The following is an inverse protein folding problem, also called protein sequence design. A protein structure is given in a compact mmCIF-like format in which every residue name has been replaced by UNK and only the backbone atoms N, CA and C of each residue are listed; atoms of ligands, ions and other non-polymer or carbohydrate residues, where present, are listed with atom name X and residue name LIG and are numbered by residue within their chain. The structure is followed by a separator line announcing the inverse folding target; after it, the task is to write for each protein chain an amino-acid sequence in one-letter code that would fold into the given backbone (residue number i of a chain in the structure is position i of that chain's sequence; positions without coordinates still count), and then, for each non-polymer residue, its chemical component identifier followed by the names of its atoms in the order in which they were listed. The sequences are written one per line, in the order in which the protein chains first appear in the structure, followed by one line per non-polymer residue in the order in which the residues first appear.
data_IF_327152927773
#
_entry.id   IF_327152927773
#
_cell.length_a   1.000
_cell.length_b   1.000
_cell.length_c   1.000
_cell.angle_alpha   90.00
_cell.angle_beta   90.00
_cell.angle_gamma   90.00
#
_symmetry.space_group_name_H-M   'P 1'
#
loop_
_entity.id
_entity.type
_entity.pdbx_description
1 polymer ?
#
# COMPACT_ATOMS: atom_id res chain seq x y z
N UNK A 1 28.81 -3.57 11.85
CA UNK A 1 28.07 -3.59 13.00
C UNK A 1 27.47 -4.54 13.57
N UNK A 2 28.54 -6.10 14.18
CA UNK A 2 27.78 -7.49 14.03
C UNK A 2 27.10 -7.85 15.74
N UNK A 3 27.98 -6.72 16.72
CA UNK A 3 28.10 -7.08 18.15
C UNK A 3 26.14 -7.14 18.64
N UNK A 4 26.12 -7.74 19.36
CA UNK A 4 24.86 -7.57 19.90
C UNK A 4 24.69 -5.84 20.45
N UNK A 5 25.94 -5.92 21.74
CA UNK A 5 25.76 -5.10 22.67
C UNK A 5 26.15 -3.99 21.53
N UNK A 6 26.78 -3.57 20.50
CA UNK A 6 26.59 -2.29 19.56
C UNK A 6 25.47 -1.99 19.17
N UNK A 7 24.74 -2.87 18.39
CA UNK A 7 23.29 -3.00 18.35
C UNK A 7 22.35 -2.13 19.77
N UNK A 8 22.61 -3.18 20.92
CA UNK A 8 21.64 -2.79 21.97
C UNK A 8 22.01 -1.30 22.32
N UNK A 9 22.95 -0.89 22.20
CA UNK A 9 23.97 0.46 22.36
C UNK A 9 23.03 1.54 21.68
N UNK A 10 22.73 1.19 20.35
CA UNK A 10 22.39 2.10 19.30
C UNK A 10 20.76 2.17 19.26
N UNK A 11 20.31 1.05 19.54
CA UNK A 11 19.14 1.06 19.85
C UNK A 11 18.61 2.06 21.44
N UNK A 12 19.43 2.50 21.94
CA UNK A 12 19.02 3.66 23.18
C UNK A 12 19.31 4.83 22.46
N UNK A 13 20.36 5.30 21.77
CA UNK A 13 20.78 6.11 21.17
C UNK A 13 19.49 6.50 20.20
N UNK A 14 18.68 5.83 19.26
CA UNK A 14 18.32 5.91 18.17
C UNK A 14 16.34 6.18 19.50
N UNK A 15 16.24 5.55 20.97
CA UNK A 15 15.18 5.78 21.37
C UNK A 15 15.61 6.97 22.02
N UNK A 16 16.44 7.52 22.18
CA UNK A 16 16.88 8.81 22.92
C UNK A 16 16.07 10.13 21.78
N UNK A 17 16.60 9.38 20.69
CA UNK A 17 16.41 10.61 19.52
C UNK A 17 15.26 10.59 19.18
N UNK A 18 14.57 9.40 19.14
CA UNK A 18 12.71 9.47 19.18
C UNK A 18 11.63 10.11 20.04
N UNK A 19 12.43 10.20 21.28
CA UNK A 19 11.67 10.56 22.40
C UNK A 19 11.87 12.02 22.30
N UNK A 20 13.13 12.77 21.84
CA UNK A 20 13.20 14.51 21.63
C UNK A 20 12.71 14.76 20.23
N UNK A 21 12.17 13.57 19.62
CA UNK A 21 11.84 14.41 18.08
C UNK A 21 13.10 14.77 17.25
N UNK A 22 14.24 14.36 17.59
CA UNK A 22 15.14 15.04 16.43
C UNK A 22 15.58 13.42 15.68
N UNK A 23 14.69 13.33 14.89
CA UNK A 23 14.94 12.78 13.41
C UNK A 23 16.01 13.43 12.49
N UNK A 24 17.17 12.98 12.92
CA UNK A 24 18.19 13.75 12.01
C UNK A 24 18.46 12.88 10.62
N UNK A 25 18.96 13.51 9.89
CA UNK A 25 19.64 12.68 8.91
C UNK A 25 20.95 11.70 8.98
N UNK A 26 21.20 11.78 10.56
CA UNK A 26 21.87 9.98 10.69
C UNK A 26 20.93 9.21 11.37
N UNK A 27 20.01 9.42 11.67
CA UNK A 27 19.12 8.12 11.67
C UNK A 27 18.60 7.29 10.51
N UNK A 28 18.52 8.20 9.14
CA UNK A 28 17.97 7.78 8.15
C UNK A 28 19.40 6.64 7.43
N UNK A 29 19.97 7.21 7.76
CA UNK A 29 21.45 5.83 7.42
C UNK A 29 21.65 4.63 8.11
N UNK A 30 21.14 4.40 9.28
CA UNK A 30 20.81 3.39 9.69
C UNK A 30 20.31 2.64 9.63
N UNK A 31 19.63 2.24 8.22
CA UNK A 31 19.33 1.34 7.46
C UNK A 31 20.08 1.19 6.73
N UNK A 32 20.49 1.89 6.03
CA UNK A 32 21.77 1.33 5.18
C UNK A 32 22.98 0.65 5.67
N UNK A 33 23.30 1.20 7.02
CA UNK A 33 24.17 0.70 7.56
C UNK A 33 24.02 -0.52 8.39
N UNK A 34 22.96 -1.03 8.60
CA UNK A 34 22.32 -2.37 9.18
C UNK A 34 21.99 -3.52 8.04
N UNK A 35 21.41 -2.89 6.80
CA UNK A 35 21.34 -3.38 6.05
C UNK A 35 22.41 -4.11 5.14
N UNK A 36 23.42 -3.40 5.22
CA UNK A 36 24.61 -3.90 4.42
C UNK A 36 25.73 -4.88 5.84
N UNK A 37 24.98 -5.40 6.52
CA UNK A 37 25.57 -6.29 7.98
C UNK A 37 24.79 -7.38 8.27
N UNK A 38 24.91 -8.32 7.22
CA UNK A 38 23.96 -9.49 7.26
C UNK A 38 23.96 -10.11 9.12
N UNK A 39 23.07 -10.75 9.24
CA UNK A 39 22.19 -10.78 9.95
C UNK A 39 22.09 -9.95 11.33
N UNK A 40 22.37 -8.72 10.88
CA UNK A 40 21.84 -7.21 11.95
C UNK A 40 20.25 -7.40 12.68
N UNK A 41 19.64 -7.40 11.14
CA UNK A 41 18.34 -7.51 11.23
C UNK A 41 17.96 -8.28 12.42
N UNK A 42 18.17 -9.98 12.27
CA UNK A 42 17.70 -11.00 13.00
C UNK A 42 18.27 -11.11 14.71
N UNK A 43 19.53 -10.52 14.66
CA UNK A 43 20.32 -9.30 15.98
C UNK A 43 19.12 -8.84 16.96
N UNK A 44 18.52 -7.62 16.14
CA UNK A 44 17.50 -6.81 16.80
C UNK A 44 15.98 -7.43 16.58
N UNK A 45 15.81 -8.71 16.01
CA UNK A 45 14.25 -9.20 16.57
C UNK A 45 14.68 -9.87 18.07
N UNK A 46 16.13 -11.04 18.14
CA UNK A 46 16.30 -11.61 19.04
C UNK A 46 16.29 -10.28 20.06
N UNK A 47 17.09 -9.14 20.12
CA UNK A 47 16.96 -7.85 21.08
C UNK A 47 15.47 -7.69 21.77
N UNK A 48 14.60 -7.16 20.79
CA UNK A 48 13.18 -7.25 20.81
C UNK A 48 12.54 -8.29 21.65
N UNK A 49 12.45 -9.74 21.39
CA UNK A 49 12.44 -10.60 22.01
C UNK A 49 12.75 -10.75 23.34
N UNK A 50 14.04 -10.27 23.75
CA UNK A 50 14.66 -10.53 24.98
C UNK A 50 13.57 -9.44 26.11
N UNK A 51 13.74 -7.77 25.17
CA UNK A 51 13.31 -6.90 26.16
C UNK A 51 11.72 -6.64 26.54
N UNK A 52 10.90 -7.51 25.43
CA UNK A 52 9.55 -8.02 25.54
C UNK A 52 9.62 -9.05 27.23
N UNK A 53 9.95 -9.83 27.17
CA UNK A 53 10.12 -10.66 28.59
C UNK A 53 10.33 -10.32 29.50
N UNK A 54 11.02 -9.27 29.47
CA UNK A 54 11.59 -8.39 31.03
C UNK A 54 9.90 -8.38 31.79
N UNK A 55 10.36 -8.50 33.13
CA UNK A 55 9.02 -8.17 33.95
C UNK A 55 8.90 -6.69 33.59
N UNK A 56 9.46 -5.65 33.41
CA UNK A 56 9.31 -4.20 32.73
C UNK A 56 10.01 -4.16 31.56
N UNK A 57 9.06 -4.35 30.77
CA UNK A 57 9.82 -4.28 29.38
C UNK A 57 9.68 -2.61 29.00
N UNK A 58 11.47 -2.46 28.62
CA UNK A 58 10.93 -0.92 28.24
C UNK A 58 10.48 -0.63 26.59
N UNK A 59 9.47 -0.08 27.08
CA UNK A 59 8.46 -0.17 25.23
C UNK A 59 9.06 1.70 24.53
N UNK A 60 9.93 2.13 24.89
CA UNK A 60 10.68 3.06 24.35
C UNK A 60 11.77 2.13 23.46
N UNK A 61 12.67 1.60 24.10
CA UNK A 61 13.96 0.63 23.52
C UNK A 61 12.94 -0.28 22.61
N UNK A 62 11.89 -1.40 23.06
CA UNK A 62 11.19 -2.12 21.74
C UNK A 62 10.76 -1.23 20.57
N UNK A 63 9.79 0.22 20.35
CA UNK A 63 9.79 0.76 19.61
C UNK A 63 11.42 1.13 18.83
N UNK A 64 12.55 1.74 19.46
CA UNK A 64 13.58 1.97 18.92
C UNK A 64 13.88 0.91 18.19
N UNK A 65 13.97 -0.44 18.59
CA UNK A 65 14.46 -1.31 17.59
C UNK A 65 13.86 -1.93 16.61
N UNK A 66 11.87 -1.87 16.12
CA UNK A 66 10.73 -1.85 15.53
C UNK A 66 11.43 -0.73 14.48
N UNK A 67 11.57 0.50 14.57
CA UNK A 67 12.25 1.66 13.74
C UNK A 67 13.36 0.59 13.30
N UNK A 68 14.43 0.52 13.79
CA UNK A 68 15.57 0.11 12.95
C UNK A 68 15.72 -1.00 12.43
N UNK A 69 14.61 -2.00 12.79
CA UNK A 69 14.62 -3.11 11.51
C UNK A 69 13.61 -2.48 10.40
N UNK A 70 12.57 -1.90 10.88
CA UNK A 70 11.67 -1.08 9.82
C UNK A 70 12.48 -1.02 8.47
N UNK A 71 13.80 0.07 8.86
CA UNK A 71 14.48 0.76 8.13
C UNK A 71 15.32 0.11 7.40
N UNK A 72 15.90 -0.80 8.21
CA UNK A 72 16.95 -1.61 7.55
C UNK A 72 16.13 -2.61 6.28
N UNK A 73 14.75 -3.19 6.49
CA UNK A 73 14.20 -4.00 5.69
C UNK A 73 13.69 -3.10 4.50
N UNK A 74 13.15 -1.89 4.70
CA UNK A 74 12.82 -0.82 3.63
C UNK A 74 14.40 -0.99 2.66
N UNK A 75 15.32 -0.97 2.79
CA UNK A 75 16.90 -0.96 2.56
C UNK A 75 16.82 -2.29 1.37
N UNK A 76 16.84 -3.50 2.43
CA UNK A 76 16.55 -4.79 1.64
C UNK A 76 15.87 -4.96 0.68
N UNK A 77 14.19 -4.27 0.95
CA UNK A 77 13.17 -4.90 -0.23
C UNK A 77 14.18 -4.50 -1.62
N UNK A 78 14.43 -2.96 -1.48
CA UNK A 78 15.40 -2.36 -2.47
C UNK A 78 16.36 -3.71 -3.57
N UNK A 79 16.97 -4.04 -2.91
CA UNK A 79 17.78 -5.32 -3.26
C UNK A 79 17.26 -6.79 -3.56
N UNK A 80 16.00 -6.72 -2.91
CA UNK A 80 14.56 -7.85 -3.32
C UNK A 80 14.06 -7.83 -4.66
N UNK A 81 13.64 -6.54 -4.81
CA UNK A 81 12.91 -6.14 -6.28
C UNK A 81 14.00 -5.71 -7.33
N UNK A 82 14.93 -6.10 -7.22
CA UNK A 82 16.42 -5.87 -8.20
C UNK A 82 16.81 -7.70 -8.00
N UNK A 83 16.40 -8.34 -7.64
CA UNK A 83 17.28 -9.44 -7.65
C UNK A 83 18.07 -10.00 -7.36
N UNK A 84 18.53 -8.91 -6.26
CA UNK A 84 19.97 -9.30 -5.38
C UNK A 84 19.83 -10.42 -4.52
N UNK A 85 20.73 -11.46 -4.88
CA UNK A 85 20.55 -12.68 -3.80
C UNK A 85 20.85 -12.68 -2.99
N UNK A 86 21.70 -11.90 -2.08
CA UNK A 86 21.91 -11.52 -0.87
C UNK A 86 21.41 -10.84 0.00
N UNK A 87 20.22 -9.85 -0.58
CA UNK A 87 19.16 -9.61 0.10
C UNK A 87 17.99 -10.40 0.18
N UNK A 88 17.76 -11.13 -0.68
CA UNK A 88 16.76 -12.42 -0.57
C UNK A 88 16.61 -13.26 0.37
N UNK A 89 18.23 -13.85 0.47
CA UNK A 89 18.73 -14.70 1.56
C UNK A 89 18.53 -13.81 2.79
N UNK A 90 18.66 -13.17 2.95
CA UNK A 90 18.65 -12.01 3.76
C UNK A 90 17.38 -12.07 4.61
N UNK A 91 16.56 -11.96 3.50
CA UNK A 91 14.78 -11.84 4.01
C UNK A 91 14.68 -12.91 4.66
N UNK A 92 15.06 -14.15 3.94
CA UNK A 92 14.43 -15.20 3.80
C UNK A 92 14.85 -16.11 5.56
N UNK A 93 16.31 -15.33 5.88
CA UNK A 93 16.60 -16.13 6.85
C UNK A 93 15.94 -15.13 8.02
N UNK A 94 15.89 -13.90 7.54
CA UNK A 94 14.73 -13.02 9.08
C UNK A 94 13.65 -13.95 9.24
N UNK A 95 13.20 -13.94 8.06
CA UNK A 95 11.54 -14.92 8.23
C UNK A 95 11.68 -15.86 9.47
N UNK A 96 12.47 -16.73 9.03
CA UNK A 96 12.73 -18.25 9.25
C UNK A 96 12.91 -17.84 10.66
N UNK A 97 14.07 -17.12 11.05
CA UNK A 97 14.24 -16.74 12.71
C UNK A 97 12.88 -16.13 13.47
N UNK A 98 12.60 -15.12 12.87
CA UNK A 98 10.49 -14.93 13.43
C UNK A 98 9.93 -15.93 13.66
N UNK A 99 9.71 -16.98 12.92
CA UNK A 99 9.09 -17.90 12.79
C UNK A 99 9.68 -18.77 14.31
N UNK A 100 11.04 -19.26 14.23
CA UNK A 100 11.17 -20.28 15.08
C UNK A 100 11.23 -19.60 16.26
N UNK A 101 11.65 -17.96 16.82
CA UNK A 101 11.11 -17.60 18.04
C UNK A 101 9.76 -17.33 18.20
N UNK A 102 8.67 -17.59 17.50
CA UNK A 102 7.26 -17.48 17.40
C UNK A 102 6.80 -18.94 17.59
N UNK A 103 7.47 -20.00 17.12
CA UNK A 103 6.91 -21.97 17.24
C UNK A 103 7.52 -21.77 19.00
N UNK A 104 8.83 -21.12 19.38
CA UNK A 104 9.62 -21.56 20.76
C UNK A 104 8.68 -20.45 22.00
N UNK A 105 7.59 -19.97 21.81
CA UNK A 105 7.69 -19.23 22.31
C UNK A 105 7.72 -18.06 22.99
N UNK A 106 9.00 -17.62 22.16
CA UNK A 106 9.69 -16.22 22.55
C UNK A 106 9.27 -14.87 22.22
N UNK A 107 7.72 -15.38 21.36
CA UNK A 107 7.64 -13.95 21.06
C UNK A 107 5.68 -14.03 21.74
N UNK A 108 4.93 -12.94 22.58
CA UNK A 108 4.17 -13.12 22.59
C UNK A 108 3.08 -12.50 21.66
N UNK A 109 1.80 -12.69 21.25
CA UNK A 109 1.35 -11.91 19.93
C UNK A 109 1.36 -10.71 19.81
N UNK A 110 1.27 -9.52 20.90
CA UNK A 110 1.69 -8.33 20.63
C UNK A 110 2.88 -8.02 19.57
N UNK A 111 4.41 -8.72 20.54
CA UNK A 111 5.66 -8.27 20.15
C UNK A 111 5.44 -9.07 18.47
N UNK A 112 5.02 -10.19 18.47
CA UNK A 112 5.37 -10.92 17.39
C UNK A 112 4.44 -10.25 15.74
N UNK A 113 3.68 -9.55 16.39
CA UNK A 113 2.66 -8.40 15.55
C UNK A 113 3.42 -7.24 15.08
N UNK A 114 4.19 -7.06 16.29
CA UNK A 114 4.89 -5.47 16.09
C UNK A 114 6.20 -5.77 15.10
N UNK A 115 6.79 -6.76 15.07
CA UNK A 115 7.84 -7.31 14.27
C UNK A 115 7.32 -7.63 12.92
N UNK A 116 6.24 -8.17 12.82
CA UNK A 116 5.60 -8.34 11.22
C UNK A 116 5.39 -7.58 10.92
N UNK A 117 4.89 -6.24 11.66
CA UNK A 117 4.11 -5.03 10.94
C UNK A 117 5.61 -4.51 10.46
N UNK A 118 6.59 -4.55 10.91
CA UNK A 118 8.18 -4.13 10.40
C UNK A 118 8.26 -4.91 8.50
N UNK A 119 8.19 -5.85 8.85
CA UNK A 119 8.21 -6.56 7.35
C UNK A 119 7.37 -6.11 6.34
N UNK A 120 6.00 -6.37 6.96
CA UNK A 120 4.83 -5.93 5.79
C UNK A 120 5.00 -4.35 5.35
N UNK A 121 5.32 -3.53 6.37
CA UNK A 121 5.49 -2.13 5.97
C UNK A 121 6.28 -1.93 5.09
N UNK A 122 7.56 -2.64 5.25
CA UNK A 122 9.02 -2.45 4.15
C UNK A 122 7.89 -3.14 2.76
N UNK A 123 6.88 -3.63 2.67
CA UNK A 123 6.43 -4.33 1.37
C UNK A 123 7.02 -5.94 1.30
N UNK A 124 7.52 -6.48 2.42
CA UNK A 124 8.48 -7.62 1.93
C UNK A 124 6.90 -8.48 2.51
N UNK A 125 6.68 -9.84 1.59
CA UNK A 125 5.88 -11.22 2.15
C UNK A 125 6.19 -11.28 3.17
N UNK A 126 5.35 -11.89 3.97
CA UNK A 126 5.75 -12.64 5.25
C UNK A 126 6.26 -14.16 5.02
N UNK A 127 5.17 -15.20 3.59
CA UNK A 127 5.34 -16.19 3.77
C UNK A 127 4.20 -17.31 4.40
N UNK A 128 3.49 -18.45 3.47
CA UNK A 128 2.62 -19.12 4.21
C UNK A 128 3.52 -19.43 5.06
N UNK A 129 4.39 -20.19 6.06
CA UNK A 129 5.33 -20.91 6.58
C UNK A 129 5.23 -19.59 8.24
N UNK A 130 5.55 -18.42 7.98
CA UNK A 130 5.28 -17.58 8.54
C UNK A 130 4.22 -17.12 9.28
N UNK A 131 3.30 -16.61 8.16
CA UNK A 131 1.52 -16.71 8.68
C UNK A 131 0.96 -17.76 9.08
N UNK A 132 1.36 -19.18 8.85
CA UNK A 132 0.80 -19.89 9.98
C UNK A 132 1.26 -20.42 11.25
N UNK A 133 2.61 -20.27 10.97
CA UNK A 133 3.17 -19.96 13.19
C UNK A 133 2.62 -18.79 13.23
N UNK A 134 1.85 -17.39 12.95
CA UNK A 134 1.63 -16.09 13.42
C UNK A 134 -0.06 -16.71 13.67
N UNK A 135 -0.28 -17.66 13.59
CA UNK A 135 -2.20 -18.00 13.32
C UNK A 135 -2.03 -18.84 14.88
N UNK A 136 -0.89 -19.84 14.76
CA UNK A 136 -0.75 -20.98 15.89
C UNK A 136 -0.35 -19.96 17.09
N UNK A 137 0.76 -19.18 17.33
CA UNK A 137 0.65 -18.07 18.74
C UNK A 137 -0.66 -17.03 18.68
N UNK A 138 -1.40 -16.87 17.93
CA UNK A 138 -3.08 -15.82 18.65
C UNK A 138 -3.72 -17.40 19.09
N UNK A 139 -3.79 -18.06 18.45
CA UNK A 139 -4.83 -19.46 18.95
C UNK A 139 -4.61 -19.62 20.41
N UNK A 140 -3.21 -19.79 20.73
CA UNK A 140 -2.68 -20.33 21.87
C UNK A 140 -2.76 -18.89 22.93
N UNK A 141 -2.70 -17.91 22.52
CA UNK A 141 -3.13 -16.71 23.27
C UNK A 141 -4.13 -15.92 22.98
N UNK A 142 -5.71 -16.04 23.03
CA UNK A 142 -6.29 -15.44 23.03
C UNK A 142 -6.60 -14.25 23.94
N UNK A 143 -6.27 -13.20 23.39
CA UNK A 143 -5.75 -12.23 24.58
C UNK A 143 -7.14 -12.11 25.42
N UNK A 144 -7.07 -12.23 27.00
CA UNK A 144 -8.12 -12.11 27.87
C UNK A 144 -9.33 -10.94 27.83
N UNK A 145 -8.93 -10.04 27.08
CA UNK A 145 -9.32 -8.89 27.10
C UNK A 145 -10.04 -8.72 25.75
N UNK A 146 -10.59 -9.86 25.45
CA UNK A 146 -11.67 -9.67 23.90
C UNK A 146 -12.53 -8.28 24.11
N UNK A 147 -12.22 -7.51 23.40
CA UNK A 147 -13.09 -5.89 23.64
C UNK A 147 -14.40 -6.39 22.92
N UNK A 148 -15.52 -5.87 24.05
CA UNK A 148 -16.63 -6.43 23.88
C UNK A 148 -17.24 -5.17 22.82
N UNK A 149 -17.93 -5.95 22.03
CA UNK A 149 -18.98 -5.10 20.67
C UNK A 149 -18.57 -3.97 21.17
N UNK A 150 -19.18 -3.28 21.66
CA UNK A 150 -18.85 -2.00 22.69
C UNK A 150 -17.70 -1.12 22.33
N UNK A 151 -17.45 -1.66 23.21
CA UNK A 151 -15.55 -1.04 23.49
C UNK A 151 -14.97 -0.85 21.98
N UNK A 152 -14.59 -2.40 21.04
CA UNK A 152 -14.83 -2.33 19.86
C UNK A 152 -15.13 -1.27 19.26
N UNK A 153 -16.27 -0.86 19.14
CA UNK A 153 -17.56 0.06 18.28
C UNK A 153 -16.73 1.37 18.95
N UNK A 154 -16.63 1.59 20.07
CA UNK A 154 -15.92 2.98 20.35
C UNK A 154 -14.80 3.09 19.96
N UNK A 155 -13.76 2.19 19.87
CA UNK A 155 -12.71 2.01 19.48
C UNK A 155 -12.13 2.66 17.82
N UNK A 156 -12.74 2.04 17.37
CA UNK A 156 -12.86 2.31 15.43
C UNK A 156 -13.68 3.47 15.07
N UNK A 157 -14.59 4.45 16.04
CA UNK A 157 -14.75 5.21 16.40
C UNK A 157 -13.89 6.61 16.53
N UNK A 158 -13.02 6.22 17.91
CA UNK A 158 -11.61 6.70 18.22
C UNK A 158 -10.85 6.91 16.96
N UNK A 159 -10.58 5.88 15.93
CA UNK A 159 -9.71 5.96 15.37
C UNK A 159 -10.22 6.86 14.03
N UNK A 160 -12.06 6.56 13.53
CA UNK A 160 -12.23 7.80 12.92
C UNK A 160 -12.11 8.96 13.35
N UNK A 161 -12.00 9.37 14.59
CA UNK A 161 -11.89 10.30 14.95
C UNK A 161 -10.30 11.72 14.59
N UNK A 162 -9.77 10.45 15.47
CA UNK A 162 -8.26 10.29 14.77
C UNK A 162 -7.70 11.11 13.54
N UNK A 163 -8.04 9.60 12.16
CA UNK A 163 -7.96 10.33 10.82
C UNK A 163 -9.06 11.59 10.69
N UNK A 164 -9.26 12.29 11.45
CA UNK A 164 -10.36 13.43 10.94
C UNK A 164 -11.41 13.36 10.43
N UNK A 165 -11.75 11.64 10.14
CA UNK A 165 -12.93 11.20 9.12
C UNK A 165 -12.63 11.22 8.20
N UNK A 166 -11.39 11.46 7.71
CA UNK A 166 -10.41 10.87 6.47
C UNK A 166 -10.86 9.43 5.80
N UNK A 167 -12.00 8.86 5.29
CA UNK A 167 -11.71 7.26 5.17
C UNK A 167 -10.70 6.68 4.26
N UNK A 168 -10.14 7.37 3.94
CA UNK A 168 -8.86 6.65 2.86
C UNK A 168 -7.49 6.56 4.09
N UNK A 169 -7.99 7.84 4.99
CA UNK A 169 -6.83 7.78 6.03
C UNK A 169 -7.16 6.69 6.91
N UNK A 170 -8.26 6.65 7.55
CA UNK A 170 -8.51 4.95 8.06
C UNK A 170 -8.55 4.57 7.69
N UNK A 171 -9.21 3.87 6.52
CA UNK A 171 -8.51 2.58 5.46
C UNK A 171 -7.20 2.55 5.54
N UNK A 172 -6.43 3.64 5.52
CA UNK A 172 -4.73 3.05 5.60
C UNK A 172 -3.85 2.50 6.43
N UNK A 173 -4.49 3.64 7.75
CA UNK A 173 -3.89 2.98 9.14
C UNK A 173 -4.83 1.27 9.59
N UNK A 174 -5.96 1.30 9.18
CA UNK A 174 -6.50 -0.31 9.43
C UNK A 174 -5.50 -1.24 8.37
N UNK A 175 -5.48 -1.04 7.45
CA UNK A 175 -4.68 -2.39 6.28
C UNK A 175 -3.53 -1.97 6.96
N UNK A 176 -2.52 -1.14 7.48
CA UNK A 176 -1.24 -1.12 8.16
C UNK A 176 -0.85 -1.70 9.36
N UNK A 177 -2.17 -1.19 10.00
CA UNK A 177 -2.20 -2.83 11.57
C UNK A 177 -3.03 -3.83 10.91
N UNK A 178 -3.47 -4.31 9.90
CA UNK A 178 -4.11 -5.64 9.73
C UNK A 178 -3.29 -6.34 9.08
N UNK A 179 -1.94 -5.77 8.38
CA UNK A 179 -1.34 -6.46 7.57
C UNK A 179 -0.38 -7.35 8.36
N UNK A 180 -0.11 -7.39 9.40
CA UNK A 180 0.41 -8.50 9.82
C UNK A 180 -0.57 -9.67 10.54
N UNK A 181 -2.25 -9.37 10.26
CA UNK A 181 -3.04 -10.37 10.83
C UNK A 181 -3.34 -11.36 9.47
N UNK A 182 -3.54 -12.71 10.16
CA UNK A 182 -4.06 -14.11 9.15
C UNK A 182 -5.05 -13.33 8.32
N UNK A 183 -5.59 -13.75 7.36
CA UNK A 183 -6.24 -13.73 6.57
C UNK A 183 -8.07 -13.81 7.11
N UNK A 184 -8.06 -15.03 7.37
CA UNK A 184 -9.54 -14.71 8.44
C UNK A 184 -9.37 -14.17 9.60
N UNK A 185 -8.64 -13.32 10.11
CA UNK A 185 -8.38 -12.47 11.19
C UNK A 185 -9.06 -11.22 10.99
N UNK A 186 -8.28 -10.78 9.44
CA UNK A 186 -8.68 -9.18 8.49
C UNK A 186 -10.62 -9.51 8.06
N UNK A 187 -10.49 -10.69 8.14
CA UNK A 187 -12.14 -10.98 8.18
C UNK A 187 -12.91 -10.74 8.61
N UNK A 188 -12.35 -11.01 10.08
CA UNK A 188 -13.09 -10.34 11.20
C UNK A 188 -13.16 -8.87 11.36
N UNK A 189 -11.86 -8.37 11.35
CA UNK A 189 -12.03 -7.07 11.04
C UNK A 189 -12.99 -5.84 10.16
N UNK A 190 -12.86 -6.59 9.01
CA UNK A 190 -13.72 -5.85 8.07
C UNK A 190 -15.10 -5.92 8.66
N UNK A 191 -15.83 -6.98 9.31
CA UNK A 191 -16.98 -7.34 9.83
C UNK A 191 -17.26 -6.34 10.65
N UNK A 192 -16.40 -6.04 11.37
CA UNK A 192 -16.44 -5.43 12.66
C UNK A 192 -16.34 -3.72 12.49
N UNK A 193 -15.88 -3.75 11.14
CA UNK A 193 -15.77 -1.75 10.81
C UNK A 193 -17.62 -1.88 10.09
N UNK A 194 -17.83 -3.10 9.40
CA UNK A 194 -19.09 -2.89 8.42
C UNK A 194 -20.20 -3.03 9.44
N UNK A 195 -19.94 -3.22 10.59
CA UNK A 195 -21.34 -3.26 12.31
C UNK A 195 -20.67 -1.92 13.01
N UNK A 196 -19.68 -1.31 12.31
CA UNK A 196 -19.65 0.08 13.46
C UNK A 196 -20.86 1.11 13.11
N UNK A 197 -20.95 1.29 14.04
CA UNK A 197 -21.81 2.92 14.37
C UNK A 197 -21.49 4.14 13.53
N UNK A 198 -20.44 3.99 13.35
CA UNK A 198 -19.44 5.55 12.34
C UNK A 198 -19.83 5.30 11.21
N UNK A 199 -20.20 6.52 10.42
CA UNK A 199 -20.70 5.80 8.82
C UNK A 199 -19.14 6.00 8.08
N UNK A 200 -18.21 6.89 8.74
CA UNK A 200 -16.96 7.04 8.10
C UNK A 200 -15.76 5.31 8.21
N UNK A 201 -16.51 4.70 9.58
CA UNK A 201 -15.89 3.28 9.77
C UNK A 201 -16.55 2.37 8.85
N UNK A 202 -17.64 2.10 8.58
CA UNK A 202 -18.11 1.35 7.70
C UNK A 202 -17.99 1.74 6.26
N UNK A 203 -18.02 3.18 5.75
CA UNK A 203 -17.91 3.38 4.43
C UNK A 203 -15.73 3.43 4.14
N UNK A 204 -15.21 3.15 5.14
CA UNK A 204 -13.58 2.67 5.10
C UNK A 204 -13.71 1.17 4.61
N UNK A 205 -14.67 0.51 5.59
CA UNK A 205 -15.08 -0.97 5.39
C UNK A 205 -14.85 -1.69 3.88
N UNK A 206 -15.74 -0.67 2.78
CA UNK A 206 -15.70 -1.23 1.65
C UNK A 206 -14.12 -1.97 0.92
N UNK A 207 -13.02 -0.78 1.40
CA UNK A 207 -11.92 -1.21 1.14
C UNK A 207 -11.17 -2.79 1.06
N UNK A 208 -11.91 -3.38 2.13
CA UNK A 208 -11.50 -4.77 2.13
C UNK A 208 -12.01 -5.43 1.00
N UNK A 209 -12.60 -5.44 0.35
CA UNK A 209 -13.14 -6.18 -1.16
C UNK A 209 -11.63 -6.19 -1.93
N UNK A 210 -10.89 -5.47 -2.10
CA UNK A 210 -9.40 -5.29 -2.31
C UNK A 210 -8.37 -6.04 -1.37
N UNK A 211 -8.78 -6.02 -0.69
CA UNK A 211 -7.66 -7.05 0.47
C UNK A 211 -6.96 -7.98 -0.41
N UNK A 212 -5.51 -8.21 0.17
CA UNK A 212 -5.18 -9.40 -0.80
C UNK A 212 -5.48 -10.67 -0.48
N UNK A 213 -5.87 -11.14 0.70
CA UNK A 213 -6.66 -12.24 1.35
C UNK A 213 -7.94 -12.59 0.58
N UNK A 214 -8.31 -13.69 -0.25
CA UNK A 214 -9.41 -14.11 -0.71
C UNK A 214 -10.20 -14.64 0.83
N UNK A 215 -10.48 -14.93 1.67
CA UNK A 215 -10.90 -14.75 2.69
C UNK A 215 -11.86 -13.37 3.28
N UNK A 216 -11.11 -12.72 3.26
CA UNK A 216 -11.19 -11.36 4.06
C UNK A 216 -12.25 -10.69 2.62
N UNK A 217 -11.80 -10.68 1.36
CA UNK A 217 -12.90 -10.51 0.18
C UNK A 217 -14.13 -10.71 0.28
N UNK A 218 -14.20 -12.39 0.39
CA UNK A 218 -15.37 -13.04 0.19
C UNK A 218 -16.27 -12.69 1.32
N UNK A 219 -15.73 -12.54 2.40
CA UNK A 219 -16.47 -12.29 3.92
C UNK A 219 -17.36 -10.78 3.40
N UNK A 220 -16.57 -10.06 3.23
CA UNK A 220 -16.43 -8.43 3.02
C UNK A 220 -17.75 -8.55 2.11
N UNK A 221 -17.67 -9.20 0.80
CA UNK A 221 -19.18 -9.26 -0.30
C UNK A 221 -20.05 -9.75 0.53
N UNK A 222 -19.86 -10.84 1.39
CA UNK A 222 -21.21 -11.39 2.15
C UNK A 222 -21.89 -10.61 3.11
N UNK A 223 -20.87 -10.04 3.52
CA UNK A 223 -21.43 -8.75 4.64
C UNK A 223 -22.01 -7.89 3.75
N UNK A 224 -21.71 -7.31 2.61
CA UNK A 224 -22.12 -6.06 1.89
C UNK A 224 -23.48 -6.30 1.65
N UNK A 225 -23.83 -7.83 1.33
CA UNK A 225 -25.51 -8.17 0.54
C UNK A 225 -26.49 -7.49 1.51
N UNK A 226 -26.24 -8.14 3.11
CA UNK A 226 -27.59 -7.54 3.92
C UNK A 226 -27.55 -6.51 4.46
N UNK A 227 -26.09 -5.46 4.62
CA UNK A 227 -25.74 -4.32 4.51
C UNK A 227 -26.72 -3.70 3.61
N UNK A 228 -26.57 -3.63 2.51
CA UNK A 228 -27.22 -3.31 1.28
C UNK A 228 -28.88 -3.16 1.50
N UNK A 229 -29.30 -4.86 1.44
CA UNK A 229 -31.00 -4.68 1.94
C UNK A 229 -31.34 -4.67 2.99
N UNK A 230 -30.45 -4.31 3.78
CA UNK A 230 -30.89 -3.47 5.31
C UNK A 230 -30.95 -1.67 4.66
N UNK A 231 -30.65 -1.34 3.83
CA UNK A 231 -30.37 0.35 3.32
C UNK A 231 -28.85 0.51 4.07
N UNK A 232 -27.72 0.23 4.69
CA UNK A 232 -26.87 0.61 5.57
C UNK A 232 -25.44 1.29 4.21
N UNK A 233 -25.92 0.35 3.16
CA UNK A 233 -24.89 1.13 2.04
C UNK A 233 -25.30 2.33 1.48
N UNK A 234 -24.07 3.45 2.18
CA UNK A 234 -24.47 5.03 1.26
C UNK A 234 -23.97 5.29 -0.53
N UNK A 235 -24.94 6.30 -0.66
CA UNK A 235 -24.68 6.37 -2.39
C UNK A 235 -23.18 6.01 -2.80
N UNK A 236 -22.01 7.23 -2.02
CA UNK A 236 -20.67 7.25 -1.82
C UNK A 236 -19.74 5.64 -1.94
N UNK A 237 -20.62 4.65 -1.02
CA UNK A 237 -20.13 3.23 -0.98
C UNK A 237 -20.68 2.63 -2.16
N UNK A 238 -21.39 3.13 -2.70
CA UNK A 238 -21.93 2.07 -3.45
C UNK A 238 -21.06 2.89 -5.31
N UNK A 239 -20.90 3.77 -5.57
CA UNK A 239 -20.04 4.32 -5.98
C UNK A 239 -18.61 3.81 -6.11
N UNK A 240 -18.26 3.34 -5.47
CA UNK A 240 -16.77 2.76 -5.05
C UNK A 240 -17.20 1.45 -4.88
N UNK A 241 -17.74 0.77 -4.85
CA UNK A 241 -18.16 -1.01 -5.00
C UNK A 241 -18.04 -0.76 -6.32
N UNK A 242 -18.74 0.07 -7.48
CA UNK A 242 -18.94 0.36 -8.36
C UNK A 242 -18.09 0.55 -9.16
N UNK A 243 -16.68 1.06 -9.02
CA UNK A 243 -15.44 1.51 -9.39
C UNK A 243 -14.59 -0.24 -9.07
N UNK A 244 -14.31 0.02 -8.12
CA UNK A 244 -13.63 -1.14 -7.59
C UNK A 244 -14.39 -2.87 -8.44
N UNK A 245 -15.48 -2.96 -8.75
CA UNK A 245 -15.90 -4.33 -9.46
C UNK A 245 -15.07 -4.52 -10.37
N UNK A 246 -14.98 -3.63 -11.08
CA UNK A 246 -14.11 -3.39 -12.57
C UNK A 246 -12.77 -4.63 -12.35
N UNK A 247 -12.32 -4.34 -11.25
CA UNK A 247 -11.10 -5.10 -10.90
C UNK A 247 -10.49 -5.73 -10.55
N UNK A 248 -12.07 -6.24 -9.65
CA UNK A 248 -12.07 -8.07 -9.31
C UNK A 248 -12.32 -8.87 -10.59
N UNK A 249 -11.98 -9.95 -10.09
CA UNK A 249 -11.80 -11.59 -10.33
C UNK A 249 -13.66 -11.86 -10.75
N UNK A 250 -13.54 -12.70 -12.18
CA UNK A 250 -15.30 -12.67 -12.36
C UNK A 250 -16.07 -13.20 -11.31
N UNK A 251 -15.95 -14.25 -10.53
CA UNK A 251 -16.40 -15.06 -9.17
C UNK A 251 -16.88 -13.88 -8.37
N UNK A 252 -15.72 -13.03 -7.86
CA UNK A 252 -15.58 -12.02 -6.85
C UNK A 252 -16.56 -10.70 -7.08
N UNK A 253 -16.38 -10.26 -8.87
CA UNK A 253 -17.55 -9.43 -9.31
C UNK A 253 -18.93 -9.68 -9.28
N UNK A 254 -18.96 -10.91 -9.21
CA UNK A 254 -20.88 -11.87 -9.58
C UNK A 254 -21.32 -11.21 -7.57
N UNK A 255 -20.11 -11.63 -7.30
CA UNK A 255 -20.84 -11.27 -5.63
C UNK A 255 -21.09 -9.52 -5.29
N UNK A 256 -20.22 -8.68 -5.72
CA UNK A 256 -20.71 -7.05 -5.97
C UNK A 256 -21.84 -6.78 -6.82
N UNK A 257 -21.87 -7.30 -7.92
CA UNK A 257 -22.95 -7.20 -8.61
C UNK A 257 -24.15 -7.39 -7.91
N UNK A 258 -24.30 -8.84 -7.20
CA UNK A 258 -25.21 -8.70 -5.97
C UNK A 258 -25.89 -7.42 -5.20
N UNK A 259 -24.72 -6.92 -4.23
CA UNK A 259 -24.58 -5.64 -3.37
C UNK A 259 -24.95 -4.61 -4.30
N UNK A 260 -24.95 -4.28 -5.31
CA UNK A 260 -25.04 -3.18 -6.25
C UNK A 260 -26.97 -3.40 -6.79
N UNK A 261 -27.24 -4.43 -6.66
CA UNK A 261 -28.71 -5.22 -7.33
C UNK A 261 -29.46 -4.79 -6.07
N UNK A 262 -28.81 -4.95 -5.11
CA UNK A 262 -29.46 -5.01 -3.87
C UNK A 262 -29.63 -3.21 -3.28
N UNK A 263 -28.69 -2.57 -3.39
CA UNK A 263 -28.85 -1.15 -2.93
C UNK A 263 -29.49 -0.36 -4.34
N UNK A 264 -29.58 -0.45 -5.49
CA UNK A 264 -30.54 -0.21 -6.51
C UNK A 264 -32.22 -0.34 -6.15
N UNK A 265 -32.17 -1.62 -5.62
CA UNK A 265 -34.09 -2.19 -5.15
C UNK A 265 -34.24 -1.44 -4.13
N UNK A 266 -33.37 -1.32 -3.30
CA UNK A 266 -33.61 -0.46 -2.00
C UNK A 266 -33.25 1.18 -2.43
N UNK A 267 -33.66 1.76 -3.80
CA UNK A 267 -33.84 3.20 -4.10
C UNK A 267 -32.21 4.18 -3.38
N UNK A 268 -31.00 3.11 -3.19
CA UNK A 268 -29.76 4.13 -2.75
C UNK A 268 -29.35 4.78 -4.46
N UNK A 269 -29.60 6.13 -4.17
CA UNK A 269 -28.56 6.78 -5.52
C UNK A 269 -27.26 7.18 -5.55
N UNK A 270 -26.46 6.66 -6.59
CA UNK A 270 -25.25 6.93 -6.37
C UNK A 270 -24.80 8.42 -6.33
N UNK A 271 -23.99 8.08 -5.39
CA UNK A 271 -23.34 9.86 -5.30
C UNK A 271 -22.55 10.45 -6.46
N UNK A 272 -22.75 11.76 -6.44
CA UNK A 272 -22.01 12.16 -7.55
C UNK A 272 -20.56 12.70 -7.30
N UNK A 273 -19.75 12.17 -8.03
CA UNK A 273 -17.85 13.20 -8.07
C UNK A 273 -18.38 14.28 -8.18
N UNK A 274 -17.29 15.15 -6.68
CA UNK A 274 -17.40 16.56 -7.27
C UNK A 274 -16.81 16.91 -8.18
N UNK A 275 -16.58 18.10 -8.72
CA UNK A 275 -16.29 18.86 -10.24
C UNK A 275 -14.73 18.34 -10.19
N UNK A 276 -14.15 17.82 -11.11
CA UNK A 276 -12.28 17.41 -10.80
C UNK A 276 -11.67 18.80 -11.73
N UNK A 277 -11.29 19.36 -11.12
CA UNK A 277 -9.84 20.07 -12.23
C UNK A 277 -8.45 19.71 -12.06
N UNK A 278 -8.21 19.02 -13.05
CA UNK A 278 -6.91 18.52 -13.38
C UNK A 278 -5.79 19.70 -13.62
N UNK A 279 -4.84 20.08 -12.93
CA UNK A 279 -4.13 21.24 -13.38
C UNK A 279 -2.99 20.94 -14.03
N UNK A 280 -2.54 19.61 -13.64
CA UNK A 280 -0.92 19.06 -14.02
C UNK A 280 -0.49 18.21 -13.75
N UNK A 281 0.03 16.98 -14.71
CA UNK A 281 -0.27 15.90 -14.94
C UNK A 281 1.20 15.42 -15.21
N UNK A 282 2.29 15.15 -13.88
CA UNK A 282 3.35 14.40 -14.55
C UNK A 282 4.02 13.06 -14.70
N UNK A 283 4.71 12.44 -15.65
CA UNK A 283 5.40 11.21 -15.59
C UNK A 283 7.07 11.08 -15.19
N UNK A 284 6.95 9.88 -14.69
CA UNK A 284 8.66 9.56 -14.40
C UNK A 284 8.73 9.08 -15.77
N UNK A 285 10.46 9.10 -15.65
CA UNK A 285 10.76 8.00 -16.94
C UNK A 285 10.74 6.75 -16.18
N UNK A 286 10.62 5.63 -16.68
CA UNK A 286 10.43 3.97 -16.70
C UNK A 286 11.87 3.84 -15.86
N UNK A 287 11.83 3.32 -14.78
CA UNK A 287 13.19 3.72 -13.32
C UNK A 287 13.71 1.75 -14.15
N UNK A 288 15.69 1.77 -13.65
CA UNK A 288 15.71 0.04 -13.58
C UNK A 288 15.01 -1.12 -13.14
N UNK A 289 13.81 -0.50 -12.31
CA UNK A 289 12.94 -1.72 -12.06
C UNK A 289 11.74 -1.89 -12.48
N UNK A 290 11.78 -1.04 -13.87
CA UNK A 290 10.44 -1.25 -14.75
C UNK A 290 9.18 -0.48 -14.17
N UNK A 291 9.71 0.91 -12.96
CA UNK A 291 8.37 1.16 -12.32
C UNK A 291 8.36 2.29 -13.19
N UNK A 292 7.18 3.59 -13.24
CA UNK A 292 7.01 4.15 -13.32
C UNK A 292 5.91 4.94 -12.44
N UNK A 293 6.10 6.20 -12.30
CA UNK A 293 5.43 6.67 -11.68
C UNK A 293 4.41 8.54 -12.12
N UNK A 294 3.38 8.58 -11.95
CA UNK A 294 2.53 9.62 -12.21
C UNK A 294 1.82 10.53 -11.11
N UNK A 295 2.27 11.76 -11.07
CA UNK A 295 1.55 12.48 -10.38
C UNK A 295 0.93 13.70 -10.96
N UNK A 296 -0.45 13.58 -10.58
CA UNK A 296 -1.66 14.23 -10.67
C UNK A 296 -1.88 15.99 -9.74
N UNK A 297 -1.26 17.06 -10.17
CA UNK A 297 -2.00 18.04 -9.49
C UNK A 297 -3.52 18.46 -9.52
N UNK A 298 -4.03 18.30 -8.75
CA UNK A 298 -6.22 18.54 -8.52
C UNK A 298 -6.33 20.27 -7.98
N UNK A 299 -7.05 20.82 -8.26
CA UNK A 299 -7.80 21.33 -7.48
C UNK A 299 -8.47 21.07 -6.22
N UNK A 300 -8.33 21.36 -5.35
CA UNK A 300 -8.86 20.91 -3.94
C UNK A 300 -9.81 22.06 -3.24
N UNK A 301 -10.82 23.44 -3.56
CA UNK A 301 -10.70 24.49 -3.12
C UNK A 301 -10.14 25.45 -3.17
N UNK A 302 -9.06 26.03 -2.29
CA UNK A 302 -7.80 27.12 -2.62
C UNK A 302 -7.13 26.20 -2.66
N UNK A 303 -6.53 25.04 -1.74
CA UNK A 303 -5.75 23.95 -2.08
C UNK A 303 -5.49 23.19 -3.19
N UNK A 304 -3.98 22.64 -3.03
CA UNK A 304 -4.30 21.44 -4.25
C UNK A 304 -4.01 20.21 -3.64
N UNK A 305 -4.68 19.12 -4.63
CA UNK A 305 -4.28 17.69 -3.69
C UNK A 305 -3.18 17.04 -4.89
N UNK A 306 -2.55 16.28 -4.55
CA UNK A 306 -1.18 15.13 -5.13
C UNK A 306 -1.82 14.15 -4.91
N UNK A 307 -2.23 13.57 -6.15
CA UNK A 307 -2.94 12.57 -6.69
C UNK A 307 -1.23 11.75 -7.39
N UNK A 308 -0.74 10.36 -6.47
CA UNK A 308 0.08 9.88 -7.32
C UNK A 308 -0.04 8.26 -7.59
N UNK A 309 0.16 7.88 -8.50
CA UNK A 309 0.37 6.02 -8.85
C UNK A 309 1.66 6.14 -9.12
N UNK A 310 1.95 4.69 -8.44
CA UNK A 310 3.44 3.84 -8.80
C UNK A 310 2.31 2.61 -10.16
N UNK A 311 3.27 2.35 -11.15
CA UNK A 311 3.03 1.57 -11.77
C UNK A 311 4.27 0.41 -11.88
N UNK A 312 4.09 -0.77 -12.08
CA UNK A 312 5.35 -2.05 -11.76
C UNK A 312 4.96 -3.01 -13.08
N UNK A 313 5.63 -3.81 -13.50
CA UNK A 313 5.58 -4.84 -14.32
C UNK A 313 4.19 -5.77 -13.86
N UNK A 314 3.78 -6.01 -12.73
CA UNK A 314 3.27 -6.99 -12.15
C UNK A 314 1.64 -5.83 -12.16
N UNK A 315 1.55 -4.79 -12.33
CA UNK A 315 0.29 -3.72 -12.45
C UNK A 315 0.18 -2.60 -11.44
N UNK A 316 -0.30 -1.82 -10.81
CA UNK A 316 -0.45 -0.77 -9.90
C UNK A 316 0.47 -1.49 -8.83
N UNK A 317 1.45 -0.98 -8.91
CA UNK A 317 2.42 -1.17 -7.24
C UNK A 317 1.65 0.20 -5.83
N UNK A 318 1.35 1.28 -6.32
CA UNK A 318 1.18 2.00 -5.35
C UNK A 318 0.19 2.90 -5.73
N UNK A 319 -0.70 3.89 -4.82
CA UNK A 319 -1.44 4.68 -5.27
C UNK A 319 -1.71 5.82 -3.96
N UNK A 320 -1.71 7.24 -3.91
CA UNK A 320 -2.08 7.76 -2.51
C UNK A 320 -2.58 8.77 -3.15
N UNK A 321 -3.49 9.91 -2.42
CA UNK A 321 -3.20 11.56 -2.21
C UNK A 321 -2.72 11.84 -1.19
N UNK A 322 -2.08 13.03 -1.33
CA UNK A 322 -1.61 14.12 -0.29
C UNK A 322 -2.43 15.45 -0.56
N UNK A 323 -3.47 15.74 0.34
CA UNK A 323 -3.96 17.02 0.17
C UNK A 323 -3.55 18.38 1.08
N UNK A 324 -4.07 19.17 1.15
CA UNK A 324 -4.03 20.68 1.72
C UNK A 324 -2.88 20.82 1.67
N UNK A 325 -2.51 20.45 0.54
CA UNK A 325 -1.32 21.10 -0.65
C UNK A 325 -1.52 23.24 -0.84
N UNK A 326 -0.34 23.93 -0.63
CA UNK A 326 -0.04 25.11 -1.23
C UNK A 326 0.33 24.59 -2.80
N UNK A 327 -0.26 25.56 -3.61
CA UNK A 327 0.70 25.80 -4.79
C UNK A 327 2.23 25.28 -5.28
N UNK A 328 2.83 25.76 -3.85
CA UNK A 328 4.32 26.06 -3.76
C UNK A 328 5.26 25.08 -2.88
N UNK A 329 3.91 24.06 -2.40
CA UNK A 329 4.28 22.70 -2.01
C UNK A 329 4.21 21.61 -2.97
N UNK A 330 3.17 21.96 -4.11
CA UNK A 330 2.91 20.73 -4.70
C UNK A 330 4.32 20.92 -5.78
N UNK A 331 4.14 22.10 -6.16
CA UNK A 331 5.30 22.66 -7.02
C UNK A 331 6.55 22.47 -6.23
N UNK A 332 7.25 22.42 -5.53
CA UNK A 332 8.20 21.75 -4.51
C UNK A 332 8.57 20.46 -4.56
N UNK A 333 7.55 19.57 -4.48
CA UNK A 333 7.48 18.05 -4.60
C UNK A 333 7.32 17.54 -5.94
N UNK A 334 7.33 18.30 -7.05
CA UNK A 334 7.25 17.80 -8.24
C UNK A 334 8.77 18.34 -8.98
N UNK A 335 8.92 19.18 -8.48
CA UNK A 335 10.63 20.07 -8.57
C UNK A 335 11.47 18.71 -7.62
N UNK A 336 11.31 18.46 -6.55
CA UNK A 336 12.26 17.37 -5.99
C UNK A 336 11.98 16.29 -6.76
N UNK A 337 11.44 15.14 -7.18
CA UNK A 337 11.36 14.15 -8.18
C UNK A 337 12.03 14.43 -9.41
N UNK A 338 12.08 15.77 -10.14
CA UNK A 338 12.66 16.11 -11.71
C UNK A 338 14.21 16.57 -10.96
N UNK A 339 14.71 16.56 -9.65
CA UNK A 339 16.56 16.54 -9.47
C UNK A 339 16.69 15.03 -9.47
N UNK A 340 15.66 13.83 -9.06
CA UNK A 340 16.08 12.43 -8.38
C UNK A 340 16.26 11.43 -9.92
N UNK A 341 14.78 12.08 -11.16
CA UNK A 341 14.41 11.35 -12.17
C UNK A 341 14.32 11.75 -13.06
N UNK A 342 14.44 12.05 -14.33
CA UNK A 342 13.75 12.74 -15.69
C UNK A 342 12.17 12.45 -15.70
N UNK A 343 11.85 13.74 -15.68
CA UNK A 343 10.27 13.54 -15.45
C UNK A 343 9.69 14.29 -17.19
N UNK A 344 8.21 13.90 -17.51
CA UNK A 344 7.83 14.17 -18.95
C UNK A 344 6.04 14.89 -18.16
N UNK A 345 5.92 16.07 -18.85
CA UNK A 345 4.70 16.40 -18.89
C UNK A 345 3.68 14.98 -19.72
N UNK A 346 2.47 14.65 -18.89
CA UNK A 346 1.35 14.00 -19.23
C UNK A 346 0.18 14.43 -19.79
N UNK A 347 -0.89 13.84 -20.26
CA UNK A 347 -2.41 14.03 -20.40
C UNK A 347 -3.15 13.30 -19.84
N UNK A 348 -4.64 13.63 -19.03
CA UNK A 348 -5.15 12.94 -18.67
C UNK A 348 -5.96 11.37 -19.29
N UNK A 349 -5.42 11.61 -21.14
CA UNK A 349 -6.05 10.00 -21.95
C UNK A 349 -5.10 9.49 -21.67
N UNK A 350 -3.68 9.58 -21.64
CA UNK A 350 -2.41 8.78 -21.58
C UNK A 350 -2.34 8.33 -19.97
N UNK A 351 -2.45 8.82 -19.19
CA UNK A 351 -2.96 8.25 -17.61
C UNK A 351 -4.15 7.50 -17.68
N UNK A 352 -5.08 7.74 -18.75
CA UNK A 352 -6.15 6.52 -18.20
C UNK A 352 -5.82 5.51 -19.14
N UNK A 353 -4.72 5.27 -20.38
CA UNK A 353 -4.70 3.96 -21.03
C UNK A 353 -3.88 3.49 -20.34
N UNK A 354 -2.72 4.42 -19.59
CA UNK A 354 -1.65 3.23 -19.09
C UNK A 354 -1.96 3.22 -17.13
N UNK A 355 -3.60 3.61 -16.85
CA UNK A 355 -3.98 2.81 -15.85
C UNK A 355 -4.84 1.75 -16.21
N UNK A 356 -5.30 1.94 -17.61
CA UNK A 356 -6.22 0.68 -17.70
C UNK A 356 -5.32 -0.56 -17.88
N UNK A 357 -3.78 -0.27 -18.89
CA UNK A 357 -3.30 -1.45 -18.77
C UNK A 357 -2.51 -1.61 -17.41
N UNK A 358 -2.02 -0.87 -16.64
CA UNK A 358 -1.91 -1.13 -15.35
C UNK A 358 -2.90 -2.10 -14.48
N UNK A 359 -4.20 -2.02 -14.74
CA UNK A 359 -5.09 -2.73 -13.94
C UNK A 359 -4.98 -4.16 -14.90
N UNK A 360 -5.08 -4.11 -15.84
CA UNK A 360 -4.81 -5.19 -16.60
C UNK A 360 -3.85 -6.04 -16.50
N UNK A 361 -2.78 -5.36 -15.97
CA UNK A 361 -1.47 -6.50 -15.80
C UNK A 361 -1.65 -7.00 -14.18
N UNK A 362 -2.15 -6.14 -13.44
CA UNK A 362 -2.38 -6.31 -11.96
C UNK A 362 -3.36 -7.39 -11.82
N UNK A 363 -4.71 -7.77 -12.84
CA UNK A 363 -5.55 -8.85 -12.95
C UNK A 363 -4.79 -10.58 -13.33
N UNK A 364 -4.03 -9.75 -14.57
CA UNK A 364 -2.79 -11.43 -15.35
C UNK A 364 -2.14 -11.38 -14.01
N UNK A 365 -1.76 -10.52 -13.15
CA UNK A 365 -0.72 -11.59 -11.78
C UNK A 365 -1.75 -11.60 -11.05
N UNK A 366 -2.58 -12.00 -10.89
CA UNK A 366 -3.47 -12.00 -9.93
C UNK A 366 -3.18 -11.23 -8.52
N UNK A 367 -2.79 -9.97 -9.20
CA UNK A 367 -2.88 -8.80 -8.12
C UNK A 367 -3.68 -8.21 -8.15
N UNK A 368 -4.67 -7.40 -6.62
CA UNK A 368 -5.66 -6.51 -6.81
C UNK A 368 -4.98 -5.21 -6.33
N UNK A 369 -5.32 -3.99 -7.17
CA UNK A 369 -4.99 -3.21 -6.68
C UNK A 369 -4.79 -2.51 -5.39
N UNK A 370 -4.22 -1.31 -4.77
CA UNK A 370 -3.91 -0.74 -3.67
C UNK A 370 -5.87 -0.13 -3.46
N UNK A 371 -6.42 0.13 -2.03
CA UNK A 371 -7.42 1.04 -1.94
C UNK A 371 -7.05 2.84 -1.99
N UNK A 372 -6.13 3.02 -1.97
CA UNK A 372 -5.93 4.32 -2.76
C UNK A 372 -5.89 4.71 -3.81
N UNK A 373 -5.65 3.81 -4.86
CA UNK A 373 -6.31 3.78 -6.19
C UNK A 373 -7.85 4.27 -6.41
N UNK A 374 -8.39 4.21 -5.16
CA UNK A 374 -9.59 4.70 -5.45
C UNK A 374 -9.93 5.71 -5.19
N UNK A 375 -9.27 6.67 -3.96
CA UNK A 375 -9.02 8.23 -4.15
C UNK A 375 -8.22 8.50 -5.08
N UNK A 376 -7.33 8.37 -5.89
CA UNK A 376 -6.73 8.75 -7.06
C UNK A 376 -7.34 8.77 -8.15
N UNK A 377 -8.43 8.06 -8.51
CA UNK A 377 -8.72 8.15 -10.17
C UNK A 377 -10.43 8.75 -9.25
N UNK A 378 -10.75 8.47 -8.25
CA UNK A 378 -12.09 10.09 -7.68
C UNK A 378 -11.25 11.36 -7.89
N UNK A 379 -10.26 11.63 -7.25
CA UNK A 379 -9.35 13.12 -7.47
C UNK A 379 -9.40 13.02 -9.36
N UNK A 380 -8.91 12.62 -9.74
CA UNK A 380 -8.91 12.84 -11.28
C UNK A 380 -9.47 12.56 -12.19
N UNK A 381 -11.12 12.04 -12.00
CA UNK A 381 -11.97 12.15 -12.71
C UNK A 381 -12.62 10.50 -13.58
N UNK A 382 -11.48 9.24 -12.82
CA UNK A 382 -11.76 8.49 -14.34
C UNK A 382 -11.50 7.32 -13.14
N UNK A 383 -12.80 7.26 -12.45
CA UNK A 383 -13.42 6.19 -11.75
C UNK A 383 -14.25 4.98 -12.85
N UNK A 384 -14.43 5.47 -14.10
CA UNK A 384 -14.78 4.53 -15.26
C UNK A 384 -13.63 3.60 -15.96
N UNK A 385 -12.01 4.07 -15.66
CA UNK A 385 -11.55 2.57 -16.12
C UNK A 385 -11.30 1.08 -15.72
N UNK A 386 -11.29 1.07 -17.12
CA UNK A 386 -11.28 -0.72 -17.14
C UNK A 386 -9.94 -1.36 -17.62
N UNK A 387 -9.89 -2.35 -16.63
CA UNK A 387 -8.42 -3.03 -16.87
C UNK A 387 -8.54 -3.47 -18.15
N UNK A 388 -7.86 -3.33 -19.43
CA UNK A 388 -7.34 -3.12 -20.91
C UNK A 388 -6.00 -2.91 -21.02
N UNK A 389 -5.22 -3.97 -21.49
CA UNK A 389 -4.56 -4.14 -22.49
C UNK A 389 -3.82 -3.76 -23.94
N UNK A 390 -3.44 -2.57 -23.14
CA UNK A 390 -2.37 -1.61 -24.62
C UNK A 390 -1.31 -2.54 -25.18
N UNK A 391 -1.47 -2.26 -26.79
CA UNK A 391 -0.60 -2.81 -27.21
C UNK A 391 0.49 -1.41 -27.24
N UNK A 392 2.03 -1.77 -27.06
CA UNK A 392 2.93 -1.08 -26.95
C UNK A 392 2.91 -0.43 -28.33
N UNK A 393 2.66 -1.13 -29.54
CA UNK A 393 2.25 0.04 -30.68
C UNK A 393 0.99 1.17 -30.97
N UNK A 394 0.37 0.87 -30.07
CA UNK A 394 -1.37 1.83 -29.99
C UNK A 394 -0.42 2.99 -28.67
N UNK A 395 0.06 2.93 -27.88
CA UNK A 395 0.48 3.43 -26.87
C UNK A 395 1.57 4.41 -27.92
N UNK A 396 2.85 4.40 -28.69
CA UNK A 396 3.57 4.61 -29.62
C UNK A 396 2.98 5.51 -30.19
N UNK A 397 1.79 5.13 -31.23
CA UNK A 397 0.95 5.80 -32.30
C UNK A 397 0.06 7.11 -31.56
N UNK A 398 -0.19 6.82 -30.21
CA UNK A 398 -0.97 7.93 -29.77
C UNK A 398 -0.18 8.95 -29.27
N UNK A 399 1.28 8.96 -28.14
CA UNK A 399 2.22 9.82 -28.26
C UNK A 399 2.70 10.24 -29.34
N UNK A 400 3.00 9.40 -30.32
CA UNK A 400 3.37 10.31 -31.65
C UNK A 400 2.20 11.27 -32.63
N UNK A 401 1.50 10.97 -32.09
CA UNK A 401 0.22 11.70 -32.66
C UNK A 401 -0.05 13.58 -32.68
N UNK A 402 0.74 13.85 -31.43
CA UNK A 402 0.83 14.85 -31.17
C UNK A 402 1.93 15.58 -31.74
N UNK A 403 2.76 14.79 -32.75
CA UNK A 403 4.50 15.17 -33.01
C UNK A 403 3.87 15.67 -33.98
N UNK A 404 4.32 16.53 -34.84
CA UNK A 404 4.32 17.31 -36.25
C UNK A 404 4.77 16.02 -37.10
N UNK A 405 4.57 16.40 -38.12
CA UNK A 405 4.61 15.82 -39.05
C UNK A 405 6.42 14.93 -39.76
N UNK A 406 6.90 16.43 -39.71
CA UNK A 406 8.11 17.12 -40.07
C UNK A 406 9.33 16.09 -38.78
N UNK A 407 8.57 16.11 -37.69
CA UNK A 407 9.78 15.96 -36.54
C UNK A 407 9.36 14.20 -36.03
N UNK A 408 8.26 13.43 -36.54
CA UNK A 408 7.84 11.96 -36.60
C UNK A 408 8.81 11.23 -37.29
N UNK A 409 9.27 11.84 -38.41
CA UNK A 409 10.28 11.53 -39.46
C UNK A 409 11.71 12.25 -39.37
N UNK A 410 12.30 12.36 -38.13
CA UNK A 410 13.30 13.15 -37.51
C UNK A 410 14.39 11.85 -37.39
N UNK A 411 15.36 11.55 -37.75
CA UNK A 411 16.01 10.49 -37.58
C UNK A 411 16.41 10.10 -36.08
N UNK A 412 16.65 11.07 -35.07
CA UNK A 412 16.25 10.65 -33.84
C UNK A 412 14.78 10.06 -33.24
N UNK A 413 13.83 10.43 -34.14
CA UNK A 413 12.75 9.45 -33.19
C UNK A 413 12.44 8.13 -33.82
N UNK A 414 13.01 7.95 -35.09
CA UNK A 414 13.01 6.48 -36.26
C UNK A 414 14.45 5.83 -35.65
N UNK A 415 15.38 6.17 -34.79
CA UNK A 415 16.34 5.38 -34.13
C UNK A 415 15.74 5.15 -33.02
N UNK A 416 14.96 5.73 -31.89
CA UNK A 416 14.42 5.63 -30.59
C UNK A 416 13.34 4.28 -31.14
N UNK A 417 12.59 4.71 -32.14
CA UNK A 417 11.45 3.38 -32.59
C UNK A 417 12.04 1.88 -32.69
N UNK A 418 13.71 2.40 -33.52
CA UNK A 418 14.13 1.01 -33.50
C UNK A 418 14.72 0.24 -32.65
N UNK A 419 15.24 1.21 -31.50
CA UNK A 419 15.93 0.71 -30.65
C UNK A 419 14.72 0.42 -29.54
N UNK A 420 13.32 1.02 -29.46
CA UNK A 420 12.31 0.50 -28.48
C UNK A 420 12.00 -1.06 -29.06
N UNK A 421 12.21 -1.03 -30.49
CA UNK A 421 11.42 -2.88 -30.82
C UNK A 421 12.20 -3.37 -31.42
N UNK A 422 13.67 -3.12 -30.89
CA UNK A 422 14.69 -4.27 -30.89
C UNK A 422 14.65 -4.73 -29.61
N UNK A 423 14.77 -6.51 -29.95
CA UNK A 423 14.31 -7.92 -29.01
C UNK A 423 15.82 -8.14 -27.71
N UNK A 424 17.01 -6.86 -28.36
CA UNK A 424 18.17 -7.06 -27.64
C UNK A 424 18.25 -5.92 -26.42
N UNK A 425 17.39 -5.04 -26.42
CA UNK A 425 17.35 -4.14 -25.48
C UNK A 425 17.18 -4.52 -23.81
N UNK A 426 17.43 -6.58 -24.35
CA UNK A 426 17.56 -6.50 -22.41
C UNK A 426 18.83 -6.25 -22.51
N UNK A 427 18.81 -5.06 -21.31
CA UNK A 427 19.82 -4.57 -20.08
C UNK A 427 20.25 -6.12 -19.90
N UNK A 428 21.66 -6.37 -20.42
CA UNK A 428 22.25 -7.56 -19.24
C UNK A 428 22.25 -7.58 -17.68
N UNK A 429 22.31 -8.12 -17.02
CA UNK A 429 22.36 -8.22 -15.41
C UNK A 429 23.21 -7.66 -15.12
#
# INVERSE_FOLDING_TARGET
MRSRTALAQLGKVVATAMASGAMDEGLRTVGDALAAAPGSVGEIVELIAAESRKKRPNAKLIAAFAFMMGEALTVLRYGVERGHKDAIEEVAAIRSQVQGLAEDGKLDSNTLLLVLRQITSAKLELGDELQAATAGVIERHPESDALDPAGLDRLLAEMSRHCGGDVFALQAEMSEQAAAVPDEGRAIMAMAMLGASDPAVREAAVAWVLDPGPATRRQTAALLLPAAQAGHVSGVMLRRLITMRNWLADDERQAIDGVIRACRQNGVEVAPLPPVEVNRIAATAVDGSRAQSFFAVVKDGRKRAMAALLLKPAGIGDAWVNTELSRAEAEGFLSEVGMQMDRFESGTEHLRLVLGHGLAASRASGTLPPFGLVDVVERIGLTAVQPEAVPVETLIDLLLDDVPAEDKMAPRVAKALKASASPSSRIRP
#
